data_IF_195125043240
#
_entry.id   IF_195125043240
#
_cell.length_a   1.000
_cell.length_b   1.000
_cell.length_c   1.000
_cell.angle_alpha   90.00
_cell.angle_beta   90.00
_cell.angle_gamma   90.00
#
_symmetry.space_group_name_H-M   'P 1'
#
loop_
_entity.id
_entity.type
_entity.pdbx_description
1 polymer ?
#
# COMPACT_ATOMS: atom_id res chain seq x y z
N UNK A 1 4.60 0.24 -14.86
CA UNK A 1 3.67 -0.48 -15.45
C UNK A 1 3.36 -0.24 -17.20
N UNK A 2 4.02 1.20 -17.60
CA UNK A 2 4.46 0.98 -19.23
C UNK A 2 5.64 -0.41 -19.84
N UNK A 3 6.19 -0.69 -18.70
CA UNK A 3 7.28 -1.54 -18.69
C UNK A 3 6.77 -3.02 -18.98
N UNK A 4 5.60 -3.03 -18.22
CA UNK A 4 5.08 -4.49 -17.61
C UNK A 4 4.42 -5.22 -19.02
N UNK A 5 4.93 -6.66 -19.22
CA UNK A 5 4.04 -6.86 -20.36
C UNK A 5 2.81 -7.82 -19.99
N UNK A 6 2.54 -7.95 -19.01
CA UNK A 6 1.50 -8.84 -18.11
C UNK A 6 0.27 -8.17 -17.94
N UNK A 7 -0.90 -9.01 -17.84
CA UNK A 7 -2.08 -8.26 -17.38
C UNK A 7 -2.43 -8.14 -16.12
N UNK A 8 -1.48 -8.38 -15.03
CA UNK A 8 -1.51 -8.49 -13.48
C UNK A 8 -0.38 -7.60 -13.42
N UNK A 9 -0.63 -6.29 -12.84
CA UNK A 9 0.79 -5.54 -12.07
C UNK A 9 0.86 -5.74 -10.83
N UNK A 10 2.16 -6.04 -10.01
CA UNK A 10 2.45 -6.08 -9.28
C UNK A 10 3.14 -4.44 -8.84
N UNK A 11 3.04 -3.90 -7.44
CA UNK A 11 4.13 -2.65 -7.12
C UNK A 11 4.74 -3.16 -5.79
N UNK A 12 5.49 -3.38 -5.97
CA UNK A 12 6.79 -3.72 -4.34
C UNK A 12 7.79 -2.74 -4.50
N UNK A 13 7.71 -1.91 -2.74
CA UNK A 13 8.78 -1.60 -2.85
C UNK A 13 10.20 -2.31 -2.45
N UNK A 14 11.31 -1.34 -3.30
CA UNK A 14 12.46 -2.05 -3.31
C UNK A 14 13.31 -3.18 -2.38
N UNK A 15 12.77 -2.57 -0.95
CA UNK A 15 13.27 -3.04 0.52
C UNK A 15 12.28 -3.69 0.64
N UNK A 16 11.24 -4.62 -0.18
CA UNK A 16 10.09 -5.69 0.59
C UNK A 16 10.43 -7.03 -0.13
N UNK A 17 10.34 -7.95 1.06
CA UNK A 17 10.27 -9.33 0.78
C UNK A 17 9.15 -9.80 0.11
N UNK A 18 8.77 -10.15 -0.91
CA UNK A 18 7.62 -11.36 -1.38
C UNK A 18 7.53 -12.78 -0.59
N UNK A 19 6.26 -12.86 0.35
CA UNK A 19 6.24 -14.01 0.89
C UNK A 19 6.21 -15.64 -0.37
N UNK A 20 6.05 -16.79 0.23
CA UNK A 20 6.61 -17.57 -0.90
C UNK A 20 4.76 -18.05 -1.05
N UNK A 21 5.03 -18.09 -2.52
CA UNK A 21 3.25 -18.74 -2.83
C UNK A 21 2.72 -17.37 -3.39
N UNK A 22 3.16 -16.34 -2.97
CA UNK A 22 2.46 -14.86 -3.61
C UNK A 22 1.81 -14.96 -4.94
N UNK A 23 2.06 -15.61 -6.09
CA UNK A 23 1.59 -15.32 -7.22
C UNK A 23 -0.22 -16.30 -7.35
N UNK A 24 -0.07 -16.94 -6.33
CA UNK A 24 -1.01 -18.08 -6.32
C UNK A 24 -2.23 -17.55 -5.43
N UNK A 25 -1.77 -16.73 -4.36
CA UNK A 25 -2.53 -16.18 -3.42
C UNK A 25 -2.81 -14.62 -4.36
N UNK A 26 -2.09 -13.95 -5.28
CA UNK A 26 -3.04 -12.92 -6.27
C UNK A 26 -4.14 -13.95 -7.16
N UNK A 27 -3.41 -15.01 -7.83
CA UNK A 27 -4.51 -15.45 -8.31
C UNK A 27 -5.92 -15.61 -8.26
N UNK A 28 -5.84 -16.28 -7.31
CA UNK A 28 -7.11 -16.98 -5.64
C UNK A 28 -7.95 -15.58 -5.71
N UNK A 29 -7.16 -14.78 -5.48
CA UNK A 29 -8.00 -13.21 -4.99
C UNK A 29 -8.82 -12.78 -6.76
N UNK A 30 -8.11 -12.90 -7.56
CA UNK A 30 -8.38 -12.44 -9.50
C UNK A 30 -9.66 -13.22 -9.20
N UNK A 31 -9.34 -14.59 -9.29
CA UNK A 31 -10.03 -15.37 -9.64
C UNK A 31 -11.92 -15.53 -9.07
N UNK A 32 -11.64 -15.06 -7.33
CA UNK A 32 -12.71 -14.67 -6.54
C UNK A 32 -13.71 -13.12 -6.74
N UNK A 33 -13.19 -12.68 -8.44
CA UNK A 33 -13.59 -11.74 -8.82
C UNK A 33 -12.90 -10.13 -8.35
N UNK A 34 -11.79 -10.54 -7.57
CA UNK A 34 -11.05 -9.17 -7.14
C UNK A 34 -10.57 -8.56 -8.43
N UNK A 35 -10.41 -7.21 -8.75
CA UNK A 35 -9.84 -6.23 -9.49
C UNK A 35 -8.57 -5.85 -9.06
N UNK A 36 -7.90 -5.70 -7.74
CA UNK A 36 -6.76 -5.70 -7.48
C UNK A 36 -7.24 -6.27 -5.62
N UNK A 37 -5.98 -5.59 -5.07
CA UNK A 37 -5.38 -5.39 -3.29
C UNK A 37 -4.50 -4.96 -3.03
N UNK A 38 -4.18 -6.03 -1.84
CA UNK A 38 -2.58 -5.87 -1.50
C UNK A 38 -2.31 -7.01 -0.55
N UNK A 39 -0.93 -7.72 -0.09
CA UNK A 39 -0.72 -8.02 0.70
C UNK A 39 -1.03 -7.36 2.47
N UNK A 40 -0.87 -8.39 2.99
CA UNK A 40 -0.74 -8.24 4.57
C UNK A 40 0.71 -7.21 5.01
N UNK A 41 1.04 -6.46 5.65
CA UNK A 41 2.53 -5.99 6.12
C UNK A 41 2.84 -6.85 7.00
N UNK A 42 3.35 -7.03 6.97
CA UNK A 42 5.03 -7.22 8.25
C UNK A 42 6.05 -6.55 8.37
N UNK A 43 6.87 -6.15 9.52
CA UNK A 43 8.17 -5.91 8.88
C UNK A 43 9.23 -7.28 10.31
N UNK A 44 10.26 -7.17 9.39
CA UNK A 44 11.40 -7.81 9.79
C UNK A 44 12.24 -7.53 11.31
N UNK A 45 10.77 -7.34 12.04
CA UNK A 45 11.10 -6.95 13.69
C UNK A 45 9.92 -6.98 14.57
N UNK A 46 10.62 -8.09 15.62
CA UNK A 46 9.04 -8.04 16.45
C UNK A 46 9.22 -7.42 17.20
N UNK A 47 9.32 -6.44 17.50
CA UNK A 47 9.34 -5.06 18.66
C UNK A 47 7.93 -4.74 18.75
N UNK A 48 6.95 -4.24 19.72
CA UNK A 48 5.27 -4.43 19.76
C UNK A 48 5.60 -3.22 18.98
N UNK A 49 5.78 -2.38 18.89
CA UNK A 49 6.08 -1.01 18.06
C UNK A 49 5.87 -1.36 16.69
N UNK A 50 6.50 -1.93 16.03
CA UNK A 50 6.39 -2.74 14.67
C UNK A 50 5.32 -3.47 14.51
N UNK A 51 4.58 -4.48 15.52
CA UNK A 51 4.04 -5.21 15.42
C UNK A 51 2.67 -4.60 15.82
N UNK A 52 2.48 -4.04 16.61
CA UNK A 52 1.16 -3.02 16.52
C UNK A 52 1.04 -2.05 15.30
N UNK A 53 1.98 -1.63 14.69
CA UNK A 53 1.65 -0.73 13.65
C UNK A 53 1.52 -1.47 12.07
N UNK A 54 1.90 -2.52 11.60
CA UNK A 54 1.58 -3.36 11.23
C UNK A 54 0.09 -4.08 11.21
N UNK A 55 -0.65 -4.11 12.72
CA UNK A 55 -1.79 -4.44 12.98
C UNK A 55 -2.90 -3.96 12.35
N UNK A 56 -2.39 -2.51 13.19
CA UNK A 56 -3.52 -1.73 12.37
C UNK A 56 -3.27 -1.04 11.31
N UNK A 57 -2.14 -0.91 10.26
CA UNK A 57 -2.35 -1.37 8.69
C UNK A 57 -3.29 -2.27 8.04
N UNK A 58 -2.98 -3.03 8.76
CA UNK A 58 -3.85 -4.55 8.32
C UNK A 58 -5.39 -4.57 8.59
N UNK A 59 -5.67 -4.20 9.65
CA UNK A 59 -7.02 -3.99 9.69
C UNK A 59 -7.39 -2.62 8.98
N UNK A 60 -7.15 -1.27 8.98
CA UNK A 60 -7.85 -0.82 7.95
C UNK A 60 -7.59 -1.00 6.24
N UNK A 61 -6.88 -1.92 5.84
CA UNK A 61 -6.95 -2.22 4.74
C UNK A 61 -7.56 -3.76 4.73
N UNK A 62 -8.15 -4.37 5.77
CA UNK A 62 -9.05 -5.06 5.78
C UNK A 62 -10.76 -4.79 5.50
N UNK A 63 -10.87 -3.22 6.77
CA UNK A 63 -12.36 -2.82 6.65
C UNK A 63 -12.48 -2.12 6.03
N UNK A 64 -11.39 -1.04 5.80
CA UNK A 64 -11.67 0.11 4.38
C UNK A 64 -11.38 0.20 3.19
N UNK A 65 -10.35 -1.13 2.88
CA UNK A 65 -9.74 -1.50 1.50
C UNK A 65 -8.86 -0.37 1.23
N UNK A 66 -8.38 0.19 2.34
CA UNK A 66 -7.38 1.16 2.05
C UNK A 66 -5.72 1.00 2.21
N UNK A 67 -5.37 0.21 0.89
CA UNK A 67 -3.95 -0.10 0.96
C UNK A 67 -3.01 1.04 0.46
N UNK A 68 -1.69 0.62 0.79
CA UNK A 68 -0.18 1.75 1.10
C UNK A 68 0.75 0.48 -0.13
N UNK A 69 1.80 1.49 -0.51
CA UNK A 69 2.93 0.89 -1.02
C UNK A 69 3.47 -0.08 -0.66
N UNK A 70 3.64 0.37 0.71
CA UNK A 70 4.67 -1.15 1.38
C UNK A 70 3.16 -1.92 1.67
N UNK A 71 2.72 -2.45 1.67
CA UNK A 71 1.80 -3.90 1.24
C UNK A 71 2.10 -4.23 0.07
N UNK A 72 2.90 -4.03 -0.65
CA UNK A 72 3.03 -4.74 -1.96
C UNK A 72 1.57 -4.83 -3.03
N UNK A 73 1.00 -3.87 -3.66
CA UNK A 73 -0.39 -3.70 -4.48
C UNK A 73 -0.19 -4.34 -5.05
N UNK A 74 -1.48 -4.92 -5.70
CA UNK A 74 -1.71 -5.53 -7.00
C UNK A 74 -2.58 -5.38 -7.34
N UNK A 75 -3.30 -5.10 -8.71
CA UNK A 75 -4.34 -4.79 -9.52
C UNK A 75 -3.93 -5.57 -11.46
N UNK A 76 -5.24 -5.23 -11.80
CA UNK A 76 -5.54 -6.04 -13.45
C UNK A 76 -4.94 -4.63 -14.14
N UNK A 77 -4.45 -5.22 -14.96
CA UNK A 77 -3.66 -3.89 -16.02
C UNK A 77 -4.84 -3.35 -16.79
N UNK A 78 -5.73 -4.08 -17.10
CA UNK A 78 -7.63 -2.97 -17.78
C UNK A 78 -7.93 -2.06 -16.98
N UNK A 79 -7.97 -2.81 -15.00
CA UNK A 79 -8.53 -2.04 -14.63
C UNK A 79 -7.57 -0.47 -14.07
N UNK A 80 -6.15 -0.75 -13.88
CA UNK A 80 -5.25 0.06 -13.82
C UNK A 80 -4.92 1.44 -14.68
N UNK A 81 -5.39 0.97 -16.51
CA UNK A 81 -5.23 1.70 -17.10
C UNK A 81 -6.87 2.28 -17.02
N UNK A 82 -7.74 1.93 -16.96
CA UNK A 82 -9.38 2.39 -16.89
C UNK A 82 -9.37 3.62 -15.78
N UNK A 83 -8.24 3.16 -14.89
CA UNK A 83 -8.38 4.55 -13.81
C UNK A 83 -7.30 5.70 -13.51
N UNK A 84 -7.05 5.51 -14.89
CA UNK A 84 -6.17 6.19 -15.00
C UNK A 84 -4.49 6.33 -14.33
N UNK A 85 -4.19 5.04 -13.71
CA UNK A 85 -3.14 4.37 -12.51
C UNK A 85 -2.80 5.44 -11.67
N UNK A 86 -1.55 5.52 -11.41
CA UNK A 86 -1.04 6.42 -10.57
C UNK A 86 -0.97 7.92 -11.15
N UNK A 87 -1.33 8.24 -10.07
CA UNK A 87 -1.68 10.13 -10.06
C UNK A 87 -0.17 10.41 -10.29
N UNK A 88 0.08 11.77 -11.08
CA UNK A 88 1.14 12.36 -11.05
C UNK A 88 1.15 13.46 -10.01
N UNK A 89 1.72 12.95 -8.61
CA UNK A 89 2.02 13.49 -7.77
C UNK A 89 2.93 13.44 -6.89
N UNK A 90 3.63 13.94 -6.11
CA UNK A 90 5.01 13.64 -5.34
C UNK A 90 4.94 12.70 -3.79
N UNK A 91 3.66 12.17 -3.48
CA UNK A 91 3.51 11.76 -2.54
C UNK A 91 1.90 11.47 -2.07
N UNK A 92 1.34 10.78 -1.53
CA UNK A 92 0.02 9.95 -1.34
C UNK A 92 -0.16 9.10 -2.49
N UNK A 93 0.18 9.00 -3.62
CA UNK A 93 -0.17 8.24 -4.82
C UNK A 93 -0.93 7.13 -4.69
N UNK A 94 -0.48 6.71 -3.91
CA UNK A 94 -0.58 4.48 -3.29
C UNK A 94 -1.50 4.79 -3.02
N UNK A 95 -2.26 5.76 -2.31
CA UNK A 95 -3.34 6.01 -1.05
C UNK A 95 -4.66 6.30 -2.26
N UNK A 96 -4.22 7.44 -3.10
CA UNK A 96 -5.05 8.00 -4.27
C UNK A 96 -5.54 6.67 -5.18
N UNK A 97 -4.30 5.50 -5.37
CA UNK A 97 -4.86 4.69 -6.52
C UNK A 97 -5.38 3.71 -5.77
N UNK A 98 -5.41 3.10 -4.24
CA UNK A 98 -6.07 2.22 -3.39
C UNK A 98 -7.82 3.04 -3.59
N UNK A 99 -7.67 4.52 -3.47
CA UNK A 99 -9.33 4.81 -3.68
C UNK A 99 -9.75 4.70 -4.95
N UNK A 100 -9.33 4.59 -5.99
CA UNK A 100 -9.73 4.67 -7.07
C UNK A 100 -9.70 3.12 -7.68
N UNK A 101 -9.03 2.18 -7.19
CA UNK A 101 -9.49 1.15 -7.34
C UNK A 101 -10.49 0.10 -6.72
N UNK A 102 -11.04 0.97 -5.10
CA UNK A 102 -11.68 0.45 -4.29
C UNK A 102 -12.90 0.57 -5.29
N UNK A 103 -13.40 2.26 -5.64
CA UNK A 103 -14.16 2.31 -6.63
C UNK A 103 -14.70 1.82 -7.96
N UNK A 104 -13.60 1.18 -8.51
CA UNK A 104 -13.67 0.41 -9.70
C UNK A 104 -13.89 -1.34 -9.86
N UNK A 105 -14.18 -1.71 -8.06
CA UNK A 105 -14.42 -3.04 -8.13
C UNK A 105 -14.34 -3.58 -6.85
N UNK A 106 -14.66 -4.70 -6.19
CA UNK A 106 -14.02 -5.56 -5.25
C UNK A 106 -12.44 -6.01 -5.57
N UNK A 107 -12.21 -5.26 -3.88
CA UNK A 107 -10.74 -5.18 -3.76
C UNK A 107 -10.20 -6.50 -2.74
N UNK A 108 -9.22 -7.36 -2.60
CA UNK A 108 -8.49 -8.35 -1.90
C UNK A 108 -7.49 -8.42 -0.70
N UNK A 109 -7.65 -8.11 0.53
CA UNK A 109 -6.34 -7.99 1.07
C UNK A 109 -5.90 -9.97 1.40
N UNK A 110 -5.00 -10.11 0.69
CA UNK A 110 -4.46 -11.48 0.35
C UNK A 110 -3.88 -11.91 1.96
N UNK A 111 -4.08 -13.19 2.35
CA UNK A 111 -3.89 -13.96 3.50
C UNK A 111 -2.36 -13.61 4.20
N UNK A 112 -1.62 -13.84 3.26
CA UNK A 112 0.35 -13.67 3.11
C UNK A 112 0.71 -12.10 3.48
N UNK A 113 1.71 -12.25 4.13
CA UNK A 113 2.51 -11.00 4.53
C UNK A 113 3.36 -10.48 3.69
N UNK A 114 3.53 -9.74 2.92
CA UNK A 114 5.04 -9.26 2.56
C UNK A 114 5.78 -8.63 3.98
N UNK A 115 7.14 -8.49 3.60
CA UNK A 115 8.01 -7.95 5.00
C UNK A 115 8.32 -6.84 4.34
N UNK A 116 8.02 -5.78 4.85
CA UNK A 116 9.05 -4.57 4.20
C UNK A 116 10.01 -4.13 5.56
N UNK A 117 10.71 -3.35 5.25
CA UNK A 117 12.30 -2.97 6.07
C UNK A 117 11.58 -1.69 7.06
N UNK A 118 12.27 -2.02 8.37
CA UNK A 118 11.87 -0.90 9.60
C UNK A 118 13.01 -0.35 9.36
N UNK A 119 14.07 0.17 8.46
CA UNK A 119 15.22 1.48 8.23
C UNK A 119 14.76 2.83 8.04
N UNK A 120 13.55 3.06 7.81
CA UNK A 120 13.27 4.33 7.74
C UNK A 120 12.67 4.69 9.59
N UNK A 121 12.08 3.76 9.62
CA UNK A 121 11.59 3.86 11.25
C UNK A 121 12.50 4.28 12.27
N UNK A 122 13.71 3.07 12.16
CA UNK A 122 14.64 3.42 13.01
C UNK A 122 15.80 4.71 12.80
N UNK A 123 15.62 5.23 11.26
CA UNK A 123 16.71 6.54 10.95
C UNK A 123 16.22 7.45 11.81
N UNK A 124 14.28 7.77 11.72
CA UNK A 124 13.68 8.95 12.01
C UNK A 124 13.25 8.85 13.47
N UNK A 125 13.42 7.52 14.50
CA UNK A 125 13.23 7.56 15.06
C UNK A 125 11.32 7.48 15.11
N UNK A 126 10.66 6.56 16.51
CA UNK A 126 9.70 5.61 16.32
C UNK A 126 8.69 6.74 16.68
N UNK A 127 8.64 7.51 17.42
CA UNK A 127 7.88 8.78 17.90
C UNK A 127 7.15 9.60 16.90
N UNK A 128 9.06 10.02 16.57
CA UNK A 128 8.33 11.17 15.32
C UNK A 128 7.98 10.48 14.34
N UNK A 129 8.55 9.14 13.26
CA UNK A 129 7.61 8.25 12.44
C UNK A 129 6.40 8.33 12.49
N UNK A 130 5.80 8.32 13.51
CA UNK A 130 4.71 7.72 13.89
C UNK A 130 3.89 8.97 14.21
N UNK A 131 3.80 10.44 14.66
CA UNK A 131 3.90 11.54 14.34
C UNK A 131 3.25 12.18 13.16
N UNK A 132 4.71 11.91 12.21
CA UNK A 132 4.64 12.59 10.58
C UNK A 132 3.29 11.76 10.11
N UNK A 133 3.27 10.26 10.16
CA UNK A 133 2.48 9.70 9.27
C UNK A 133 1.20 9.89 9.65
N UNK A 134 0.62 10.02 10.70
CA UNK A 134 -0.43 10.31 11.22
C UNK A 134 -0.98 12.20 11.25
N UNK A 135 0.25 13.07 11.19
CA UNK A 135 -0.38 14.16 11.03
C UNK A 135 -0.25 14.43 9.49
N UNK A 136 0.37 13.79 8.89
CA UNK A 136 0.48 13.60 6.82
C UNK A 136 -1.00 13.27 6.22
N UNK A 137 -1.48 12.11 6.96
CA UNK A 137 -2.55 11.45 6.51
C UNK A 137 -3.90 12.78 7.11
N UNK A 138 -3.74 13.00 8.46
CA UNK A 138 -4.94 13.55 8.91
C UNK A 138 -5.12 15.07 7.76
N UNK A 139 -4.07 15.24 7.45
CA UNK A 139 -3.71 16.72 6.46
C UNK A 139 -4.18 16.58 5.07
N UNK A 140 -3.80 15.45 4.95
CA UNK A 140 -4.40 14.79 2.96
C UNK A 140 -5.97 14.44 3.62
N UNK A 141 -6.32 13.67 4.23
CA UNK A 141 -7.67 13.56 4.57
C UNK A 141 -9.02 14.82 4.98
N UNK A 142 -8.61 16.27 5.78
CA UNK A 142 -8.84 17.45 5.30
C UNK A 142 -8.53 18.23 3.94
N UNK A 143 -7.90 17.75 3.36
CA UNK A 143 -7.85 17.58 1.64
C UNK A 143 -6.29 18.99 1.60
N UNK A 144 -5.50 18.92 2.40
CA UNK A 144 -4.40 19.48 2.00
C UNK A 144 -3.19 19.05 0.73
N UNK A 145 -2.81 19.66 -0.45
CA UNK A 145 -2.52 19.21 -1.41
C UNK A 145 -0.89 18.50 -1.43
N UNK A 146 -1.23 17.52 -2.17
CA UNK A 146 0.29 16.42 -2.36
C UNK A 146 1.52 17.83 -2.10
N UNK A 147 1.36 18.83 -2.62
CA UNK A 147 2.90 19.67 -2.76
C UNK A 147 2.91 20.48 -1.51
N UNK A 148 1.89 20.60 -0.89
CA UNK A 148 1.75 21.05 0.38
C UNK A 148 2.70 19.97 1.51
N UNK A 149 1.86 18.95 1.43
CA UNK A 149 2.26 17.26 2.58
C UNK A 149 4.22 17.02 2.30
N UNK A 150 4.77 17.15 0.37
CA UNK A 150 5.61 17.15 0.52
C UNK A 150 7.02 18.10 0.77
N UNK A 151 6.73 19.37 0.82
CA UNK A 151 7.36 20.45 2.36
C UNK A 151 7.55 20.08 3.82
N UNK A 152 6.40 19.66 4.04
CA UNK A 152 6.24 19.02 5.80
C UNK A 152 7.21 17.78 5.76
N UNK A 153 7.03 16.27 4.55
CA UNK A 153 7.93 15.61 4.55
C UNK A 153 8.99 15.77 4.34
N UNK A 154 9.49 16.72 3.66
CA UNK A 154 11.08 16.93 4.16
C UNK A 154 11.73 17.21 5.29
#
# INVERSE_FOLDING_TARGET
>A
AKAASNDLLLFLHADSVLPKGWLKAIQHAITEGAVGGAFKLSFNNSHWFYTGGAAYANMRARVCSAYHGDQAMFILRSVYESIGGFPDVPIMEDVMLSKKMKKAGKTNQVPLSVISSDRRIKNYGRIKSTFRYFLMKSLFYFGASPSLLTKIYR
#
